data_IF_036597408095
#
_entry.id   IF_036597408095
#
_cell.length_a   1.000
_cell.length_b   1.000
_cell.length_c   1.000
_cell.angle_alpha   90.00
_cell.angle_beta   90.00
_cell.angle_gamma   90.00
#
_symmetry.space_group_name_H-M   'P 1'
#
loop_
_entity.id
_entity.type
_entity.pdbx_description
1 polymer ?
#
# COMPACT_ATOMS: atom_id res chain seq x y z
N UNK A 1 -4.95 7.36 12.77
CA UNK A 1 -4.32 8.07 14.04
C UNK A 1 -3.65 9.48 13.94
N UNK A 2 -3.36 9.82 15.33
CA UNK A 2 -2.94 11.30 15.23
C UNK A 2 -2.26 12.22 14.04
N UNK A 3 -1.22 11.21 13.21
CA UNK A 3 -0.77 11.56 12.27
C UNK A 3 -1.91 12.39 11.09
N UNK A 4 -2.45 11.27 11.01
CA UNK A 4 -3.79 11.36 9.67
C UNK A 4 -4.52 12.32 9.88
N UNK A 5 -4.87 12.62 11.13
CA UNK A 5 -6.09 13.37 11.40
C UNK A 5 -5.67 14.77 11.03
N UNK A 6 -4.27 15.15 11.35
CA UNK A 6 -3.26 16.21 10.81
C UNK A 6 -2.96 17.44 12.13
N UNK A 7 -2.68 16.74 13.39
CA UNK A 7 -2.12 17.59 14.35
C UNK A 7 -0.62 18.03 14.03
N UNK A 8 -0.66 19.36 14.30
CA UNK A 8 0.53 19.86 14.31
C UNK A 8 1.47 19.72 15.76
N UNK A 9 1.20 19.18 16.46
CA UNK A 9 1.88 18.81 17.54
C UNK A 9 1.22 17.70 18.42
N UNK A 10 1.82 16.73 18.94
CA UNK A 10 1.40 15.51 19.39
C UNK A 10 2.43 15.22 20.88
N UNK A 11 1.66 14.77 21.40
CA UNK A 11 2.02 14.80 23.00
C UNK A 11 2.10 13.24 23.11
N UNK A 12 2.74 12.29 23.66
CA UNK A 12 2.62 11.01 23.96
C UNK A 12 3.37 11.09 25.33
N UNK A 13 2.65 10.51 26.61
CA UNK A 13 3.01 10.34 27.71
C UNK A 13 2.51 8.85 28.03
N UNK A 14 3.91 7.98 29.16
CA UNK A 14 3.54 7.37 29.38
C UNK A 14 4.26 6.49 30.43
N UNK A 15 3.92 5.34 31.43
CA UNK A 15 3.81 5.72 32.55
C UNK A 15 5.09 4.79 32.69
N UNK A 16 5.46 3.55 32.21
CA UNK A 16 6.58 2.60 31.97
C UNK A 16 7.38 2.66 31.03
N UNK A 17 8.59 2.92 30.59
CA UNK A 17 9.41 3.23 29.29
C UNK A 17 9.51 2.18 28.70
N UNK A 18 9.18 1.13 30.10
CA UNK A 18 9.73 -0.25 29.65
C UNK A 18 8.79 -1.27 29.28
N UNK A 19 7.59 -0.74 29.53
CA UNK A 19 6.39 -1.58 28.86
C UNK A 19 6.19 -1.94 27.48
N UNK A 20 5.99 -3.03 27.13
CA UNK A 20 5.50 -3.44 25.64
C UNK A 20 4.49 -3.40 25.39
N UNK A 21 4.37 -3.48 24.18
CA UNK A 21 2.78 -3.10 23.64
C UNK A 21 2.70 -4.06 22.33
N UNK A 22 1.72 -4.31 21.90
CA UNK A 22 1.50 -5.79 21.17
C UNK A 22 2.05 -4.52 19.53
N UNK A 23 2.91 -5.45 18.56
CA UNK A 23 3.04 -4.75 17.61
C UNK A 23 1.73 -5.02 16.36
N UNK A 24 0.80 -3.75 16.30
CA UNK A 24 -0.08 -4.20 15.55
C UNK A 24 0.04 -4.61 14.05
N UNK A 25 1.19 -4.26 13.43
CA UNK A 25 1.62 -4.11 12.22
C UNK A 25 1.95 -5.47 12.41
N UNK A 26 2.57 -6.12 12.92
CA UNK A 26 3.65 -7.63 13.02
C UNK A 26 2.19 -8.58 13.76
N UNK A 27 1.17 -8.26 14.26
CA UNK A 27 0.47 -9.01 14.88
C UNK A 27 -0.43 -9.96 14.29
N UNK A 28 -0.09 -10.47 13.04
CA UNK A 28 -0.77 -10.91 12.52
C UNK A 28 0.22 -12.18 11.74
N UNK A 29 1.51 -11.51 12.03
CA UNK A 29 2.78 -13.03 11.78
C UNK A 29 3.43 -13.11 12.93
N UNK A 30 3.56 -12.19 13.86
CA UNK A 30 3.88 -12.66 15.09
C UNK A 30 2.90 -12.50 16.18
N UNK A 31 2.26 -12.87 16.33
CA UNK A 31 1.21 -12.32 17.87
C UNK A 31 1.88 -12.42 19.16
N UNK A 32 3.18 -12.72 19.08
CA UNK A 32 4.48 -12.08 20.22
C UNK A 32 5.17 -11.21 19.89
N UNK A 33 4.96 -10.63 18.59
CA UNK A 33 5.48 -9.41 18.37
C UNK A 33 5.15 -7.85 19.13
N UNK A 34 6.19 -8.31 20.28
CA UNK A 34 5.56 -6.27 20.79
C UNK A 34 6.91 -5.73 21.07
N UNK A 35 6.59 -4.01 21.31
CA UNK A 35 7.40 -2.99 20.91
C UNK A 35 7.18 -2.50 22.31
N UNK A 36 8.93 -2.07 22.67
CA UNK A 36 9.03 -0.80 23.59
C UNK A 36 8.58 0.46 22.83
N UNK A 37 8.22 1.12 24.35
CA UNK A 37 7.91 2.39 23.88
C UNK A 37 8.67 3.42 23.29
N UNK A 38 10.25 2.92 23.32
CA UNK A 38 11.31 3.64 22.40
C UNK A 38 11.11 3.00 21.16
N UNK A 39 10.99 1.83 21.10
CA UNK A 39 10.74 1.44 19.95
C UNK A 39 9.72 1.74 18.93
N UNK A 40 8.47 1.94 19.58
CA UNK A 40 7.41 2.63 18.78
C UNK A 40 7.48 4.16 18.88
N UNK A 41 8.26 4.98 19.37
CA UNK A 41 8.63 6.30 19.30
C UNK A 41 9.85 6.45 17.97
N UNK A 42 10.64 5.78 18.14
CA UNK A 42 11.49 5.70 16.94
C UNK A 42 11.02 5.85 15.55
N UNK A 43 10.56 4.61 15.45
CA UNK A 43 9.12 4.16 14.33
C UNK A 43 8.11 5.28 14.24
N UNK A 44 8.12 6.18 14.61
CA UNK A 44 7.53 7.39 14.34
C UNK A 44 8.20 8.49 13.51
N UNK A 45 9.56 7.87 13.18
CA UNK A 45 10.66 8.76 12.34
C UNK A 45 10.27 8.74 10.68
N UNK A 46 9.46 7.79 10.47
CA UNK A 46 8.91 7.09 9.26
C UNK A 46 7.92 8.39 8.64
N UNK A 47 7.36 9.00 10.06
CA UNK A 47 6.31 10.10 9.23
C UNK A 47 6.89 11.17 8.57
N UNK A 48 6.63 11.45 7.29
CA UNK A 48 6.97 12.69 6.32
C UNK A 48 6.60 13.94 7.56
N UNK A 49 7.77 15.10 7.20
CA UNK A 49 7.51 16.25 8.37
C UNK A 49 7.33 16.83 9.83
N UNK A 50 7.29 15.06 10.61
CA UNK A 50 7.04 15.02 11.88
C UNK A 50 8.68 14.96 12.80
N UNK A 51 8.68 15.68 13.54
CA UNK A 51 9.83 15.74 14.32
C UNK A 51 9.84 15.43 15.70
N UNK A 52 10.41 14.70 16.43
CA UNK A 52 10.81 14.68 17.70
C UNK A 52 11.40 15.85 18.39
N UNK A 53 10.50 16.91 19.09
CA UNK A 53 11.39 18.06 19.70
C UNK A 53 11.48 17.93 20.90
N UNK A 54 11.03 17.07 21.55
CA UNK A 54 11.47 17.36 23.32
C UNK A 54 11.08 15.37 23.45
N UNK A 55 12.20 14.54 23.95
CA UNK A 55 12.07 12.97 25.19
C UNK A 55 12.58 13.63 26.22
N UNK A 56 11.91 13.09 27.32
CA UNK A 56 12.18 12.47 28.32
C UNK A 56 12.02 10.86 28.99
N UNK A 57 11.94 10.30 30.10
CA UNK A 57 11.98 8.99 30.15
C UNK A 57 10.33 8.41 30.37
N UNK A 58 9.25 9.39 30.67
CA UNK A 58 7.95 9.13 30.64
C UNK A 58 7.07 9.85 29.44
N UNK A 59 7.82 10.89 28.59
CA UNK A 59 7.54 11.39 27.54
C UNK A 59 7.80 12.23 26.49
N UNK A 60 7.13 12.10 24.94
CA UNK A 60 7.84 12.28 24.07
C UNK A 60 6.98 13.30 23.73
N UNK A 61 7.63 14.71 22.69
CA UNK A 61 6.63 15.26 22.38
C UNK A 61 7.15 15.64 20.80
N UNK A 62 6.20 15.69 19.77
CA UNK A 62 6.32 15.67 18.21
C UNK A 62 5.98 16.69 17.90
N UNK A 63 6.37 17.49 16.48
CA UNK A 63 5.94 18.94 16.44
C UNK A 63 5.95 18.29 14.31
N UNK A 64 5.27 18.93 13.87
CA UNK A 64 5.16 18.64 12.18
C UNK A 64 5.92 20.29 12.47
N UNK A 65 7.53 20.48 11.77
CA UNK A 65 8.17 21.10 11.08
C UNK A 65 8.31 21.37 9.67
N UNK A 66 7.23 20.31 8.76
CA UNK A 66 7.43 20.24 7.25
C UNK A 66 6.27 21.38 6.84
N UNK A 67 6.55 22.26 6.07
CA UNK A 67 5.96 22.94 5.23
C UNK A 67 5.21 22.16 3.93
N UNK A 68 4.13 21.54 4.09
CA UNK A 68 3.75 21.44 3.01
C UNK A 68 2.99 21.71 1.80
N UNK A 69 3.62 21.68 1.02
CA UNK A 69 3.78 22.60 -0.30
C UNK A 69 2.39 21.73 -1.33
N UNK A 70 1.21 22.03 -1.57
CA UNK A 70 0.44 21.34 -2.34
C UNK A 70 0.81 21.04 -3.90
N UNK A 71 1.97 21.90 -4.44
CA UNK A 71 2.19 21.56 -5.59
C UNK A 71 3.08 19.95 -5.05
N UNK A 72 3.49 19.61 -4.33
CA UNK A 72 4.15 18.14 -4.38
C UNK A 72 2.85 17.32 -4.39
N UNK A 73 2.06 17.04 -3.53
CA UNK A 73 0.78 15.98 -3.42
C UNK A 73 0.65 15.72 -4.56
N UNK A 74 0.76 16.20 -6.34
CA UNK A 74 0.07 15.37 -7.13
C UNK A 74 2.05 14.82 -7.60
N UNK A 75 2.75 15.17 -7.57
CA UNK A 75 4.26 14.03 -7.70
C UNK A 75 4.16 13.02 -6.63
N UNK A 76 3.97 13.28 -5.26
CA UNK A 76 3.86 11.75 -4.23
C UNK A 76 3.07 11.34 -4.80
N UNK A 77 1.59 11.65 -4.82
CA UNK A 77 0.91 10.51 -5.51
C UNK A 77 1.39 9.27 -6.79
N UNK A 78 1.90 10.32 -7.43
CA UNK A 78 2.87 10.09 -9.02
C UNK A 78 3.49 8.99 -8.55
N UNK A 79 4.12 9.15 -7.59
CA UNK A 79 5.66 8.44 -6.49
C UNK A 79 4.73 7.17 -6.01
N UNK A 80 3.88 7.17 -5.77
CA UNK A 80 3.20 5.59 -4.85
C UNK A 80 2.82 4.96 -6.19
N UNK A 81 2.33 5.68 -7.19
CA UNK A 81 2.20 4.66 -8.25
C UNK A 81 3.15 3.96 -8.70
N UNK A 82 4.38 4.51 -9.05
CA UNK A 82 5.75 3.95 -9.32
C UNK A 82 6.60 2.98 -9.02
N UNK A 83 6.32 3.55 -7.42
CA UNK A 83 6.36 2.52 -6.66
C UNK A 83 5.69 1.20 -6.74
N UNK A 84 4.20 1.13 -6.37
CA UNK A 84 3.33 -0.04 -6.94
C UNK A 84 3.86 -0.94 -7.91
N UNK A 85 4.04 0.00 -9.24
CA UNK A 85 4.51 -1.03 -10.31
C UNK A 85 6.07 -1.09 -10.31
N UNK A 86 6.90 -0.81 -10.01
CA UNK A 86 8.29 -1.31 -8.98
C UNK A 86 8.05 -2.93 -8.78
N UNK A 87 6.84 -2.32 -7.40
CA UNK A 87 6.73 -3.89 -6.17
C UNK A 87 6.05 -4.65 -6.93
N UNK A 88 5.37 -4.54 -8.05
CA UNK A 88 4.21 -5.42 -9.18
C UNK A 88 5.09 -6.24 -10.12
N UNK A 89 6.16 -5.86 -10.15
CA UNK A 89 7.74 -5.97 -11.26
C UNK A 89 8.52 -6.82 -11.06
N UNK A 90 8.80 -5.88 -9.35
CA UNK A 90 10.27 -7.06 -8.66
C UNK A 90 9.75 -8.24 -7.85
N UNK A 91 7.95 -8.01 -7.90
CA UNK A 91 7.18 -9.71 -7.02
C UNK A 91 7.22 -10.25 -7.68
N UNK A 92 7.04 -10.26 -9.32
CA UNK A 92 6.79 -11.16 -10.93
C UNK A 92 8.22 -12.21 -10.94
N UNK A 93 9.33 -11.45 -10.89
CA UNK A 93 10.67 -11.51 -11.23
C UNK A 93 11.11 -12.32 -10.02
N UNK A 94 11.05 -12.03 -8.58
CA UNK A 94 11.80 -12.99 -7.97
C UNK A 94 10.93 -14.18 -7.79
N UNK A 95 9.36 -14.26 -8.69
CA UNK A 95 8.83 -15.28 -8.33
C UNK A 95 9.36 -16.42 -9.61
N UNK A 96 9.34 -16.03 -10.52
CA UNK A 96 9.99 -16.54 -12.12
C UNK A 96 11.40 -17.05 -11.81
N UNK A 97 12.05 -16.41 -10.92
CA UNK A 97 13.26 -16.68 -10.22
C UNK A 97 13.88 -18.02 -9.15
N UNK A 98 12.92 -18.34 -8.42
CA UNK A 98 12.60 -18.53 -7.70
C UNK A 98 13.50 -18.12 -6.15
N UNK A 99 13.64 -16.41 -6.48
CA UNK A 99 14.56 -15.93 -5.49
C UNK A 99 14.27 -15.50 -4.49
N UNK A 100 14.14 -16.20 -3.34
CA UNK A 100 13.39 -16.39 -1.85
C UNK A 100 13.58 -14.99 -1.77
N UNK A 101 15.62 -14.41 -1.17
CA UNK A 101 15.63 -13.73 -0.87
C UNK A 101 15.67 -12.16 -1.31
N UNK A 102 14.86 -12.13 -2.62
CA UNK A 102 14.76 -10.82 -3.16
C UNK A 102 13.36 -10.77 -2.37
N UNK A 103 12.40 -11.55 -2.82
CA UNK A 103 10.64 -11.56 -1.94
C UNK A 103 10.86 -11.14 -1.07
N UNK A 104 11.49 -11.74 0.06
CA UNK A 104 11.30 -11.65 1.40
C UNK A 104 12.14 -9.96 1.71
N UNK A 105 13.02 -9.35 1.01
CA UNK A 105 13.39 -8.13 1.12
C UNK A 105 12.10 -7.39 0.68
N UNK A 106 11.90 -7.67 -0.39
CA UNK A 106 10.85 -6.62 -0.68
C UNK A 106 9.22 -6.71 0.07
N UNK A 107 9.22 -7.52 1.03
CA UNK A 107 7.79 -7.54 2.11
C UNK A 107 8.70 -6.56 2.84
N UNK A 108 9.70 -6.14 2.96
CA UNK A 108 10.19 -5.72 4.60
C UNK A 108 10.74 -4.13 3.78
N UNK A 109 11.17 -3.78 2.97
CA UNK A 109 11.33 -2.36 2.47
C UNK A 109 10.67 -1.36 1.09
N UNK A 110 9.91 -1.78 0.59
CA UNK A 110 9.02 -1.32 -0.54
C UNK A 110 7.86 -0.98 -0.19
N UNK A 111 7.51 -1.59 0.98
CA UNK A 111 6.17 -1.02 1.43
C UNK A 111 6.21 -0.15 2.47
N UNK A 112 7.60 -0.21 2.67
CA UNK A 112 7.43 1.17 3.86
C UNK A 112 7.79 2.49 3.51
N UNK A 113 8.13 2.73 1.77
CA UNK A 113 7.89 4.13 1.05
C UNK A 113 6.64 3.94 0.69
N UNK A 114 6.16 2.98 0.23
CA UNK A 114 4.71 3.26 -0.19
C UNK A 114 3.69 3.69 0.94
N UNK A 115 3.75 2.96 2.15
CA UNK A 115 2.88 3.75 3.72
C UNK A 115 3.06 5.12 3.81
N UNK A 116 4.74 5.84 3.26
CA UNK A 116 5.17 6.82 3.59
C UNK A 116 4.42 7.89 3.20
N UNK A 117 4.68 7.77 1.88
CA UNK A 117 4.15 8.63 1.12
C UNK A 117 2.51 8.94 1.35
N UNK A 118 1.80 7.58 1.40
CA UNK A 118 0.42 7.24 1.39
C UNK A 118 -0.14 8.11 2.83
N UNK A 119 0.21 7.73 3.86
CA UNK A 119 0.45 8.67 5.25
C UNK A 119 0.40 10.03 4.88
N UNK A 120 1.10 10.50 4.52
CA UNK A 120 1.37 11.69 3.74
C UNK A 120 0.60 12.58 2.91
N UNK A 121 -0.01 11.70 2.00
CA UNK A 121 -0.74 12.11 1.47
C UNK A 121 -1.98 12.50 2.20
N UNK A 122 -2.67 11.49 3.20
CA UNK A 122 -3.72 11.24 3.66
C UNK A 122 -3.52 12.67 4.55
N UNK A 123 -2.56 12.74 5.29
CA UNK A 123 -2.36 13.67 6.09
C UNK A 123 -2.38 15.43 5.29
N UNK A 124 -2.56 15.59 4.04
CA UNK A 124 -2.09 16.69 3.47
C UNK A 124 -3.92 16.82 3.37
N UNK A 125 -4.49 15.62 2.80
CA UNK A 125 -6.48 15.72 2.42
C UNK A 125 -6.99 16.18 3.76
N UNK A 126 -6.30 15.86 4.95
CA UNK A 126 -6.78 15.72 6.38
C UNK A 126 -7.14 17.18 6.56
N UNK A 127 -6.04 17.44 6.44
CA UNK A 127 -5.96 19.13 7.28
C UNK A 127 -6.10 20.44 5.94
N UNK A 128 -6.18 20.28 4.37
CA UNK A 128 -6.08 21.48 3.59
C UNK A 128 -7.71 20.65 2.52
N UNK A 129 -7.97 19.45 2.31
CA UNK A 129 -7.99 18.77 1.26
C UNK A 129 -7.62 19.14 -0.07
N UNK A 130 -8.42 18.64 -0.72
CA UNK A 130 -7.40 18.63 -2.60
C UNK A 130 -7.53 19.68 -3.04
N UNK A 131 -6.80 20.26 -3.93
CA UNK A 131 -6.88 21.52 -4.99
C UNK A 131 -8.76 21.46 -5.49
N UNK A 132 -8.95 20.68 -5.62
CA UNK A 132 -10.62 20.81 -6.08
C UNK A 132 -11.08 20.20 -5.16
N UNK A 133 -11.56 20.89 -3.75
CA UNK A 133 -12.16 20.03 -2.57
C UNK A 133 -13.64 19.06 -1.94
N UNK A 134 -13.97 19.39 -3.75
CA UNK A 134 -14.84 19.02 -4.37
C UNK A 134 -15.03 17.17 -4.28
N UNK A 135 -13.66 16.80 -4.61
CA UNK A 135 -12.93 15.53 -4.88
C UNK A 135 -11.86 15.19 -4.03
N UNK A 136 -11.92 15.72 -2.53
CA UNK A 136 -11.28 15.23 -1.83
C UNK A 136 -11.52 13.99 -1.34
N UNK A 137 -12.51 13.84 -1.51
CA UNK A 137 -13.08 12.33 -0.86
C UNK A 137 -12.67 11.28 -1.29
N UNK A 138 -12.72 11.23 -3.08
CA UNK A 138 -12.70 10.18 -4.17
C UNK A 138 -10.48 10.08 -4.24
N UNK A 139 -10.27 11.31 -3.92
CA UNK A 139 -8.75 11.34 -3.99
C UNK A 139 -8.08 10.62 -2.59
N UNK A 140 -8.69 10.57 -1.39
CA UNK A 140 -8.70 10.38 -0.18
C UNK A 140 -8.60 8.43 -0.15
N UNK A 141 -9.98 8.20 -1.23
CA UNK A 141 -10.06 6.48 -1.52
C UNK A 141 -9.02 6.36 -2.18
N UNK A 142 -8.66 7.28 -2.96
CA UNK A 142 -7.71 6.42 -4.65
C UNK A 142 -6.00 5.82 -3.41
N UNK A 143 -5.76 7.23 -2.28
CA UNK A 143 -4.63 6.44 -1.88
C UNK A 143 -5.06 5.29 -1.02
N UNK A 144 -6.14 5.30 -0.20
CA UNK A 144 -6.24 4.19 0.50
C UNK A 144 -5.89 2.81 -0.11
N UNK A 145 -7.14 2.86 -1.03
CA UNK A 145 -6.25 1.47 -1.94
C UNK A 145 -4.90 1.35 -2.69
N UNK A 146 -4.70 2.52 -3.20
CA UNK A 146 -3.08 2.44 -3.42
C UNK A 146 -2.11 1.20 -2.26
N UNK A 147 -2.44 2.32 -0.94
CA UNK A 147 -1.93 1.53 0.12
C UNK A 147 -2.38 -0.10 0.43
N UNK A 148 -3.23 -0.49 0.10
CA UNK A 148 -4.30 -1.64 -0.03
C UNK A 148 -3.27 -2.71 -1.33
N UNK A 149 -2.91 -1.90 -1.95
CA UNK A 149 -3.06 -2.46 -3.27
C UNK A 149 -1.58 -2.92 -2.74
N UNK A 150 -0.59 -1.95 -2.33
CA UNK A 150 0.95 -2.44 -1.64
C UNK A 150 0.86 -3.42 -0.65
N UNK A 151 0.35 -3.46 -0.04
CA UNK A 151 0.30 -4.68 1.27
C UNK A 151 -0.39 -5.60 0.63
N UNK A 152 -1.37 -5.99 -0.25
CA UNK A 152 -1.43 -7.45 -0.98
C UNK A 152 -0.48 -8.02 -1.87
N UNK A 153 0.51 -7.16 -2.27
CA UNK A 153 1.87 -7.03 -3.39
C UNK A 153 3.06 -7.78 -2.38
N UNK A 154 2.80 -7.09 -0.98
CA UNK A 154 3.98 -7.75 -0.22
C UNK A 154 3.59 -8.92 0.49
N UNK A 155 1.89 -9.19 0.58
CA UNK A 155 1.96 -10.44 1.10
C UNK A 155 1.36 -10.95 -0.21
N UNK A 156 1.75 -10.79 -1.36
CA UNK A 156 1.93 -11.69 -2.58
C UNK A 156 3.51 -12.33 -2.48
N UNK A 157 4.51 -11.49 -2.44
CA UNK A 157 5.85 -11.44 -2.20
C UNK A 157 6.12 -12.79 -0.98
N UNK A 158 5.65 -12.57 -0.11
CA UNK A 158 5.95 -13.47 1.39
C UNK A 158 5.38 -14.70 1.21
N UNK A 159 3.70 -14.74 0.62
CA UNK A 159 3.61 -16.00 0.44
C UNK A 159 4.10 -17.15 -0.92
N UNK A 160 5.08 -16.77 -1.91
CA UNK A 160 5.31 -17.09 -2.87
C UNK A 160 6.48 -17.20 -2.75
N UNK A 161 7.50 -16.76 -1.55
CA UNK A 161 8.69 -17.17 -1.27
C UNK A 161 9.47 -18.49 -1.10
N UNK A 162 8.47 -18.83 -0.67
CA UNK A 162 8.60 -20.35 -0.34
C UNK A 162 8.21 -21.13 -1.00
N UNK A 163 7.29 -21.08 -2.32
CA UNK A 163 6.28 -22.16 -3.24
C UNK A 163 6.98 -21.83 -4.56
N UNK A 164 6.79 -23.40 -5.39
CA UNK A 164 7.37 -23.05 -6.92
C UNK A 164 5.95 -22.52 -7.21
N UNK A 165 5.52 -21.60 -8.00
CA UNK A 165 4.08 -21.45 -8.65
C UNK A 165 4.11 -22.12 -9.89
N UNK A 166 2.91 -22.54 -10.34
CA UNK A 166 2.98 -22.99 -11.78
C UNK A 166 2.79 -21.85 -12.93
N UNK A 167 3.05 -22.67 -13.88
CA UNK A 167 3.26 -21.40 -15.20
C UNK A 167 1.72 -20.53 -15.25
N UNK A 168 0.87 -21.25 -14.89
CA UNK A 168 -0.94 -20.82 -14.96
C UNK A 168 -0.98 -19.33 -13.91
N UNK A 169 -0.57 -19.76 -12.76
CA UNK A 169 0.14 -18.46 -11.75
C UNK A 169 0.63 -17.94 -11.80
N UNK A 170 1.63 -18.00 -12.38
CA UNK A 170 2.52 -16.80 -13.13
C UNK A 170 2.17 -15.99 -14.17
N UNK A 171 1.56 -16.85 -14.90
CA UNK A 171 0.54 -15.73 -16.04
C UNK A 171 -0.24 -14.84 -15.16
N UNK A 172 -1.01 -15.26 -14.32
CA UNK A 172 -2.20 -14.37 -14.07
C UNK A 172 -1.48 -13.34 -13.13
N UNK A 173 -0.75 -13.68 -12.35
CA UNK A 173 0.41 -12.56 -11.90
C UNK A 173 0.73 -11.18 -12.85
N UNK A 174 1.39 -11.79 -14.41
CA UNK A 174 1.96 -11.03 -15.39
C UNK A 174 0.40 -10.18 -16.01
N UNK A 175 -0.52 -10.66 -16.17
CA UNK A 175 -1.95 -9.92 -16.65
C UNK A 175 -2.50 -9.23 -15.61
N UNK A 176 -2.33 -9.82 -14.17
CA UNK A 176 -2.63 -8.29 -13.02
C UNK A 176 -1.58 -7.02 -13.24
N UNK A 177 -0.39 -7.46 -13.17
CA UNK A 177 0.89 -6.45 -13.44
C UNK A 177 0.50 -5.75 -14.44
N UNK A 178 0.13 -6.29 -15.54
CA UNK A 178 -0.04 -5.49 -16.90
C UNK A 178 -1.44 -4.56 -16.83
N UNK A 179 -2.56 -5.17 -15.88
CA UNK A 179 -3.27 -4.57 -15.72
C UNK A 179 -3.68 -3.23 -14.32
N UNK A 180 -2.60 -2.84 -13.99
CA UNK A 180 -2.12 -2.00 -12.88
C UNK A 180 -1.55 -1.11 -13.63
N UNK A 181 -0.28 -1.35 -14.54
CA UNK A 181 0.28 -0.36 -15.38
C UNK A 181 -1.16 0.00 -16.17
N UNK A 182 -2.15 -0.05 -16.89
CA UNK A 182 -2.51 0.10 -17.95
C UNK A 182 -4.06 1.13 -17.05
N UNK A 183 -4.32 0.60 -15.57
CA UNK A 183 -5.02 1.44 -14.53
C UNK A 183 -3.78 3.26 -14.56
N UNK A 184 -2.96 2.68 -14.26
CA UNK A 184 -1.83 4.02 -14.13
C UNK A 184 -1.60 5.19 -15.13
N UNK A 185 -1.85 4.69 -16.41
CA UNK A 185 -1.87 5.04 -17.46
C UNK A 185 -3.86 6.02 -17.52
N UNK A 186 -4.29 4.60 -17.41
CA UNK A 186 -5.83 5.42 -17.39
C UNK A 186 -5.86 6.78 -16.25
N UNK A 187 -5.56 6.83 -15.17
CA UNK A 187 -5.49 7.79 -13.89
C UNK A 187 -4.32 8.75 -14.58
N UNK A 188 -3.85 8.95 -15.11
CA UNK A 188 -3.17 9.99 -15.64
C UNK A 188 -3.78 10.82 -16.71
N UNK A 189 -4.05 9.92 -17.86
CA UNK A 189 -4.49 10.04 -19.12
C UNK A 189 -5.80 9.31 -19.35
N UNK A 190 -6.82 10.21 -18.28
CA UNK A 190 -7.84 9.35 -18.52
C UNK A 190 -8.74 9.97 -19.91
N UNK A 191 -9.42 8.72 -20.64
CA UNK A 191 -10.07 8.20 -21.48
C UNK A 191 -10.86 7.15 -21.50
N UNK A 192 -12.52 7.89 -21.75
CA UNK A 192 -13.57 7.05 -21.39
C UNK A 192 -13.52 5.45 -22.37
N UNK A 193 -13.42 5.42 -23.25
CA UNK A 193 -12.93 4.28 -23.88
C UNK A 193 -12.31 3.53 -23.65
N UNK A 194 -11.11 3.45 -22.55
CA UNK A 194 -10.23 2.81 -21.98
C UNK A 194 -11.14 1.87 -20.96
N UNK A 195 -11.75 2.33 -20.48
CA UNK A 195 -12.44 1.95 -19.22
C UNK A 195 -13.66 0.71 -19.32
N UNK A 196 -14.24 0.75 -20.45
CA UNK A 196 -14.53 -0.92 -20.99
C UNK A 196 -13.47 -1.73 -21.31
N UNK A 197 -12.54 -1.56 -22.01
CA UNK A 197 -11.67 -2.48 -22.12
C UNK A 197 -10.79 -3.09 -20.73
N UNK A 198 -10.83 -1.89 -19.91
CA UNK A 198 -10.28 -2.84 -18.46
C UNK A 198 -11.16 -3.33 -17.41
N UNK A 199 -12.49 -2.77 -18.02
CA UNK A 199 -13.28 -3.71 -16.63
C UNK A 199 -13.82 -4.79 -17.63
N UNK A 200 -13.99 -5.31 -18.84
CA UNK A 200 -14.02 -6.89 -19.59
C UNK A 200 -12.26 -7.33 -19.55
N UNK A 201 -11.18 -6.70 -18.71
CA UNK A 201 -10.10 -7.29 -18.43
C UNK A 201 -10.06 -7.87 -16.98
N UNK A 202 -11.01 -6.72 -16.14
CA UNK A 202 -10.88 -7.22 -14.83
C UNK A 202 -11.79 -8.66 -14.20
N UNK A 203 -13.17 -8.65 -15.48
CA UNK A 203 -14.18 -9.80 -15.25
C UNK A 203 -13.85 -11.22 -16.07
N UNK A 204 -12.51 -11.12 -17.12
CA UNK A 204 -11.59 -11.57 -17.41
C UNK A 204 -10.90 -12.11 -16.58
N UNK A 205 -10.00 -11.84 -15.91
CA UNK A 205 -8.94 -12.21 -14.85
C UNK A 205 -9.61 -12.68 -14.00
N UNK A 206 -10.89 -12.20 -13.47
CA UNK A 206 -11.88 -12.93 -12.18
C UNK A 206 -12.35 -14.50 -12.28
N UNK A 207 -12.55 -14.61 -14.17
CA UNK A 207 -12.82 -16.13 -14.17
C UNK A 207 -11.55 -16.89 -14.57
N UNK A 208 -11.15 -16.43 -15.00
CA UNK A 208 -9.45 -17.07 -14.95
C UNK A 208 -8.72 -17.16 -13.42
N UNK A 209 -8.40 -16.80 -12.76
CA UNK A 209 -8.51 -16.90 -11.11
C UNK A 209 -9.11 -17.67 -10.78
N UNK A 210 -10.87 -17.88 -10.68
CA UNK A 210 -11.32 -18.67 -10.39
C UNK A 210 -11.24 -20.16 -10.83
N UNK A 211 -10.69 -20.71 -12.23
CA UNK A 211 -10.30 -21.61 -13.14
C UNK A 211 -9.08 -22.25 -12.81
N UNK A 212 -8.12 -21.29 -12.71
CA UNK A 212 -6.80 -21.36 -11.90
C UNK A 212 -6.74 -22.36 -10.57
N UNK A 213 -7.76 -21.43 -9.86
CA UNK A 213 -7.64 -22.34 -8.78
C UNK A 213 -8.48 -23.44 -8.67
N UNK A 214 -9.29 -24.00 -9.37
CA UNK A 214 -9.43 -25.13 -8.94
C UNK A 214 -8.57 -26.38 -9.76
N UNK A 215 -7.73 -25.86 -10.19
CA UNK A 215 -6.41 -26.50 -11.27
C UNK A 215 -5.16 -26.93 -10.00
N UNK A 216 -4.95 -25.75 -9.08
CA UNK A 216 -3.69 -25.42 -8.46
C UNK A 216 -3.88 -26.36 -7.32
N UNK A 217 -2.36 -26.36 -7.11
CA UNK A 217 -2.10 -27.25 -5.87
C UNK A 217 -2.07 -26.98 -4.79
N UNK A 218 -2.05 -27.43 -3.91
CA UNK A 218 -2.73 -26.82 -2.15
C UNK A 218 -1.66 -25.69 -1.94
N UNK A 219 -0.51 -25.59 -1.89
CA UNK A 219 0.28 -24.94 -1.64
C UNK A 219 0.12 -23.40 -2.10
N UNK A 220 -0.13 -23.28 -3.80
CA UNK A 220 -0.45 -22.01 -3.88
C UNK A 220 -1.89 -21.61 -3.82
N UNK A 221 -2.49 -22.35 -3.61
CA UNK A 221 -4.34 -21.86 -3.16
C UNK A 221 -4.78 -20.47 -1.97
N UNK A 222 -3.16 -20.08 -1.25
CA UNK A 222 -3.47 -19.29 -0.33
C UNK A 222 -3.28 -18.02 -1.03
N UNK A 223 -2.45 -17.91 -2.97
CA UNK A 223 -2.28 -16.62 -3.29
C UNK A 223 -3.38 -16.53 -4.05
N UNK A 224 -4.25 -17.09 -4.09
CA UNK A 224 -5.34 -17.08 -5.13
C UNK A 224 -6.33 -15.95 -4.20
N UNK A 225 -6.08 -16.14 -2.65
CA UNK A 225 -6.90 -14.63 -2.21
C UNK A 225 -5.96 -13.11 -2.37
N UNK A 226 -4.91 -13.10 -2.62
CA UNK A 226 -4.20 -12.28 -3.00
C UNK A 226 -4.09 -11.56 -4.51
N UNK A 227 -4.95 -12.71 -5.22
CA UNK A 227 -4.85 -12.43 -6.92
C UNK A 227 -6.43 -11.90 -6.96
N UNK A 228 -6.77 -12.43 -6.31
CA UNK A 228 -8.55 -11.98 -6.54
C UNK A 228 -8.62 -10.51 -5.14
N UNK A 229 -7.87 -10.16 -4.59
CA UNK A 229 -7.79 -8.93 -3.80
C UNK A 229 -7.28 -8.06 -4.25
N UNK A 230 -6.15 -8.36 -5.37
CA UNK A 230 -5.18 -7.16 -6.19
C UNK A 230 -6.09 -6.73 -7.59
N UNK A 231 -7.08 -7.70 -7.97
CA UNK A 231 -7.80 -7.51 -9.18
C UNK A 231 -8.99 -6.55 -8.56
N UNK A 232 -9.55 -7.23 -7.34
CA UNK A 232 -10.76 -6.21 -7.03
C UNK A 232 -10.55 -4.60 -6.62
N UNK A 233 -9.26 -4.91 -5.96
CA UNK A 233 -8.89 -3.13 -4.93
C UNK A 233 -8.87 -2.83 -6.79
N UNK A 234 -8.12 -2.96 -8.18
CA UNK A 234 -7.63 -2.32 -9.28
C UNK A 234 -9.95 -2.01 -9.66
N UNK A 235 -10.51 -2.81 -9.69
CA UNK A 235 -11.68 -2.72 -10.17
C UNK A 235 -12.13 -1.68 -9.11
N UNK A 236 -11.87 -1.47 -7.97
CA UNK A 236 -12.33 -0.04 -6.87
C UNK A 236 -11.69 1.10 -7.71
N UNK A 237 -10.53 1.21 -7.74
CA UNK A 237 -10.20 1.96 -8.45
C UNK A 237 -10.27 3.05 -9.27
N UNK A 238 -10.63 1.88 -10.88
CA UNK A 238 -11.45 2.48 -11.39
C UNK A 238 -12.43 3.25 -11.43
N UNK A 239 -13.60 2.58 -10.37
CA UNK A 239 -14.49 2.70 -10.33
C UNK A 239 -14.77 4.36 -9.28
N UNK A 240 -13.41 4.51 -8.15
CA UNK A 240 -13.59 5.72 -7.70
C UNK A 240 -12.60 6.92 -8.89
N UNK A 241 -12.06 6.34 -9.83
CA UNK A 241 -11.42 7.11 -10.76
C UNK A 241 -12.79 7.61 -11.65
N UNK A 242 -13.54 7.21 -12.22
CA UNK A 242 -14.81 7.60 -12.91
C UNK A 242 -15.45 8.19 -11.95
N UNK A 243 -15.78 8.37 -10.63
CA UNK A 243 -16.14 9.79 -9.98
C UNK A 243 -15.94 10.65 -10.01
N UNK A 244 -14.31 10.70 -9.80
CA UNK A 244 -13.04 11.69 -10.01
C UNK A 244 -13.18 12.66 -10.67
N UNK A 245 -13.67 12.14 -12.27
CA UNK A 245 -13.71 12.75 -13.84
C UNK A 245 -14.80 13.39 -13.90
N UNK A 246 -15.79 12.61 -13.16
CA UNK A 246 -17.39 13.19 -13.84
C UNK A 246 -17.75 14.39 -12.45
#
# INVERSE_FOLDING_TARGET
>A
SAYWVGYDEIHIIFDDPKKRYPDICKSFTDPKGTLSILELIQNLNRFIGIEIIDQKATYCKLKDLGKVNEAEFDNILRRIFLLLLSLSSDTLEGIKNNDKESLLILESTTDTNIDRFTDFCLRILNKKGYKDFKKTSEIYSVILLLEFLGDEYKYLSRNAANIKLSNLTIKLIEELNYLLKEYYELFFKYDEKNIEKLHEKILDIDKKISQTFSKANNNEKELFFNLHNINNIIKDLIQVTLDLKT
#
